data_IF_218471472339
#
_entry.id   IF_218471472339
#
_cell.length_a   1.000
_cell.length_b   1.000
_cell.length_c   1.000
_cell.angle_alpha   90.00
_cell.angle_beta   90.00
_cell.angle_gamma   90.00
#
_symmetry.space_group_name_H-M   'P 1'
#
loop_
_entity.id
_entity.type
_entity.pdbx_description
1 polymer ?
#
# COMPACT_ATOMS: atom_id res chain seq x y z
N UNK A 1 13.18 5.61 20.93
CA UNK A 1 12.22 5.42 20.87
C UNK A 1 11.45 4.16 20.20
N UNK A 2 10.84 3.46 20.70
CA UNK A 2 10.81 1.57 19.66
C UNK A 2 9.35 2.24 19.25
N UNK A 3 9.56 2.13 17.42
CA UNK A 3 8.46 1.87 16.55
C UNK A 3 7.24 1.48 16.78
N UNK A 4 6.14 1.81 17.16
CA UNK A 4 5.53 1.02 17.71
C UNK A 4 4.95 0.55 16.26
N UNK A 5 4.90 -0.53 16.06
CA UNK A 5 4.73 -1.28 14.27
C UNK A 5 3.04 -1.17 14.27
N UNK A 6 1.75 -1.07 15.28
CA UNK A 6 1.16 -0.94 15.21
C UNK A 6 0.85 0.67 13.88
N UNK A 7 1.62 1.39 14.01
CA UNK A 7 1.43 2.90 13.30
C UNK A 7 1.11 2.62 11.65
N UNK A 8 1.97 1.46 11.56
CA UNK A 8 1.53 0.99 9.86
C UNK A 8 0.62 0.69 9.73
N UNK A 9 -0.31 -0.06 10.36
CA UNK A 9 -1.74 -0.15 10.03
C UNK A 9 -2.71 0.89 10.11
N UNK A 10 -1.97 1.58 11.16
CA UNK A 10 -2.89 2.94 11.00
C UNK A 10 -2.71 3.67 9.82
N UNK A 11 -1.19 4.14 9.22
CA UNK A 11 -1.40 4.58 7.81
C UNK A 11 -2.07 3.86 7.04
N UNK A 12 -2.07 2.55 7.15
CA UNK A 12 -3.12 1.34 6.01
C UNK A 12 -3.96 1.97 5.73
N UNK A 13 -4.75 1.98 6.84
CA UNK A 13 -6.29 2.82 7.04
C UNK A 13 -6.50 3.61 6.54
N UNK A 14 -5.56 4.46 6.48
CA UNK A 14 -5.99 6.40 5.69
C UNK A 14 -5.78 6.17 4.10
N UNK A 15 -4.34 5.59 3.54
CA UNK A 15 -4.07 4.85 2.49
C UNK A 15 -5.15 4.27 1.71
N UNK A 16 -5.96 3.66 2.55
CA UNK A 16 -6.71 2.35 1.72
C UNK A 16 -8.32 2.82 2.22
N UNK A 17 -8.48 3.98 2.97
CA UNK A 17 -9.94 5.06 2.77
C UNK A 17 -9.76 5.91 1.26
N UNK A 18 -8.42 6.20 1.47
CA UNK A 18 -8.56 7.08 -0.09
C UNK A 18 -8.64 6.39 -1.65
N UNK A 19 -8.23 4.70 -1.42
CA UNK A 19 -8.07 4.59 -2.63
C UNK A 19 -9.44 3.62 -2.78
N UNK A 20 -10.16 3.46 -1.68
CA UNK A 20 -11.35 2.57 -1.50
C UNK A 20 -12.59 3.76 -1.75
N UNK A 21 -12.36 5.07 -1.81
CA UNK A 21 -13.25 6.27 -2.18
C UNK A 21 -12.97 6.65 -4.09
N UNK A 22 -14.03 6.36 -4.57
CA UNK A 22 -14.11 6.48 -6.28
C UNK A 22 -13.50 7.64 -6.56
N UNK A 23 -13.93 8.77 -6.06
CA UNK A 23 -13.33 10.23 -6.85
C UNK A 23 -12.00 10.31 -6.00
N UNK A 24 -11.66 10.05 -5.18
CA UNK A 24 -10.19 10.26 -3.91
C UNK A 24 -9.19 9.17 -4.94
N UNK A 25 -8.91 8.03 -4.93
CA UNK A 25 -8.54 7.15 -5.81
C UNK A 25 -8.43 7.52 -7.12
N UNK A 26 -9.18 8.37 -8.42
CA UNK A 26 -8.81 8.68 -9.26
C UNK A 26 -7.92 9.75 -8.93
N UNK A 27 -7.92 10.79 -8.22
CA UNK A 27 -7.45 12.03 -7.59
C UNK A 27 -6.24 11.35 -7.48
N UNK A 28 -6.00 10.09 -6.98
CA UNK A 28 -4.07 9.92 -6.52
C UNK A 28 -3.57 9.47 -7.54
N UNK A 29 -4.04 8.67 -8.44
CA UNK A 29 -3.82 7.80 -8.89
C UNK A 29 -3.12 9.01 -10.45
N UNK A 30 -4.20 9.96 -10.97
CA UNK A 30 -3.34 10.93 -11.58
C UNK A 30 -2.23 11.81 -11.22
N UNK A 31 -2.77 12.17 -10.00
CA UNK A 31 -1.88 12.44 -9.42
C UNK A 31 -0.44 11.87 -9.29
N UNK A 32 -0.47 10.53 -9.36
CA UNK A 32 0.65 9.70 -8.83
C UNK A 32 1.41 9.72 -10.54
N UNK A 33 0.35 9.39 -11.23
CA UNK A 33 0.93 9.41 -12.91
C UNK A 33 1.40 10.88 -13.87
N UNK A 34 0.65 11.83 -13.10
CA UNK A 34 1.08 13.50 -13.56
C UNK A 34 2.81 13.53 -13.22
N UNK A 35 3.75 12.77 -12.41
CA UNK A 35 5.21 12.80 -12.47
C UNK A 35 5.59 11.79 -13.37
N UNK A 36 4.99 11.22 -14.62
CA UNK A 36 5.89 10.08 -15.36
C UNK A 36 4.68 9.86 -16.38
N UNK A 37 3.83 8.64 -16.73
CA UNK A 37 3.18 8.30 -18.26
C UNK A 37 2.02 8.70 -17.93
N UNK A 38 1.35 9.67 -18.10
CA UNK A 38 0.24 9.94 -18.58
C UNK A 38 -1.06 9.36 -19.32
N UNK A 39 -0.12 9.15 -20.49
CA UNK A 39 -0.51 8.08 -21.70
C UNK A 39 -1.44 6.98 -21.73
N UNK A 40 -0.42 6.12 -20.65
CA UNK A 40 -1.23 5.12 -19.90
C UNK A 40 -2.88 5.32 -19.29
N UNK A 41 -3.08 6.26 -18.97
CA UNK A 41 -4.03 6.12 -18.17
C UNK A 41 -5.17 7.03 -18.50
N UNK A 42 -5.84 6.45 -20.02
CA UNK A 42 -6.81 6.89 -20.39
C UNK A 42 -7.91 5.35 -21.08
N UNK A 43 -9.19 5.93 -21.37
CA UNK A 43 -10.20 5.22 -21.81
C UNK A 43 -10.56 3.94 -20.89
N UNK A 44 -10.38 3.16 -21.79
CA UNK A 44 -10.75 1.62 -21.05
C UNK A 44 -9.48 0.96 -19.61
N UNK A 45 -8.36 1.48 -19.84
CA UNK A 45 -7.39 1.71 -19.18
C UNK A 45 -7.60 2.20 -17.74
N UNK A 46 -7.86 3.24 -17.99
CA UNK A 46 -8.21 4.41 -16.47
C UNK A 46 -9.72 3.40 -15.62
N UNK A 47 -10.17 3.04 -16.04
CA UNK A 47 -11.44 2.54 -15.58
C UNK A 47 -10.87 1.05 -15.12
N UNK A 48 -10.25 0.20 -15.84
CA UNK A 48 -9.63 -0.74 -14.86
C UNK A 48 -9.08 -0.95 -14.09
N UNK A 49 -8.04 0.25 -14.02
CA UNK A 49 -7.26 0.55 -13.17
C UNK A 49 -7.81 1.09 -11.78
N UNK A 50 -8.48 1.59 -11.65
CA UNK A 50 -9.65 2.57 -10.64
C UNK A 50 -10.67 1.98 -10.14
N UNK A 51 -10.84 0.82 -10.69
CA UNK A 51 -11.96 -0.45 -10.59
C UNK A 51 -10.47 -1.10 -9.83
N UNK A 52 -10.15 -1.37 -10.23
CA UNK A 52 -9.03 -2.41 -9.30
C UNK A 52 -8.02 -1.88 -8.12
N UNK A 53 -7.85 -0.78 -8.43
CA UNK A 53 -7.24 0.32 -7.33
C UNK A 53 -8.60 0.15 -5.91
N UNK A 54 -9.42 0.33 -6.51
CA UNK A 54 -10.56 0.23 -5.49
C UNK A 54 -11.27 -0.46 -4.59
N UNK A 55 -11.21 -1.42 -5.41
CA UNK A 55 -11.42 -2.92 -4.74
C UNK A 55 -10.51 -3.48 -4.37
N UNK A 56 -9.22 -3.14 -4.43
CA UNK A 56 -7.85 -3.71 -3.56
C UNK A 56 -8.24 -2.69 -2.37
N UNK A 57 -8.04 -1.46 -2.36
CA UNK A 57 -8.76 0.02 -1.48
C UNK A 57 -9.46 -0.49 -0.50
N UNK A 58 -10.78 -1.28 -0.92
CA UNK A 58 -11.86 -1.82 -0.12
C UNK A 58 -11.19 -3.16 0.94
N UNK A 59 -10.32 -4.04 0.03
CA UNK A 59 -9.51 -5.38 0.84
C UNK A 59 -8.41 -4.69 1.96
N UNK A 60 -8.07 -4.06 0.92
CA UNK A 60 -6.74 -3.23 2.37
C UNK A 60 -7.20 -2.37 3.65
N UNK A 61 -8.36 -2.03 3.51
CA UNK A 61 -8.87 -1.51 4.77
C UNK A 61 -9.67 -2.38 5.59
N UNK A 62 -10.61 -3.10 4.92
CA UNK A 62 -10.96 -4.22 5.92
C UNK A 62 -9.15 -4.86 6.87
N UNK A 63 -8.60 -5.47 5.79
CA UNK A 63 -7.35 -6.53 6.60
C UNK A 63 -6.69 -5.03 7.38
N UNK A 64 -7.13 -3.80 6.96
CA UNK A 64 -5.77 -3.11 8.49
C UNK A 64 -6.94 -2.52 9.57
N UNK A 65 -8.19 -2.28 9.35
CA UNK A 65 -9.04 -2.76 10.27
C UNK A 65 -8.85 -4.17 11.32
N UNK A 66 -8.69 -5.06 10.83
CA UNK A 66 -8.86 -5.87 11.34
C UNK A 66 -7.59 -6.53 12.14
N UNK A 67 -6.57 -5.98 11.62
CA UNK A 67 -5.10 -5.93 11.94
C UNK A 67 -5.32 -4.90 13.42
N UNK A 68 -5.99 -4.27 13.33
CA UNK A 68 -5.71 -3.46 14.58
C UNK A 68 -6.81 -3.78 16.00
N UNK A 69 -7.68 -4.61 15.39
CA UNK A 69 -9.19 -5.00 16.20
C UNK A 69 -8.23 -6.49 17.08
N UNK A 70 -7.47 -7.27 16.31
CA UNK A 70 -6.66 -8.57 17.36
C UNK A 70 -5.42 -8.13 17.78
N UNK A 71 -5.54 -8.95 19.01
CA UNK A 71 -4.62 -9.14 19.49
C UNK A 71 -2.81 -8.84 18.99
N UNK A 72 -2.12 -8.26 19.01
CA UNK A 72 -0.31 -7.96 18.40
C UNK A 72 0.36 -9.72 18.67
N UNK A 73 0.49 -10.50 17.60
CA UNK A 73 0.83 -12.10 17.55
C UNK A 73 2.34 -12.14 16.51
N UNK A 74 2.78 -12.42 16.67
CA UNK A 74 3.75 -13.29 15.37
C UNK A 74 3.07 -13.33 13.89
N UNK A 75 2.20 -14.37 14.07
CA UNK A 75 1.91 -14.11 13.22
C UNK A 75 0.52 -13.13 11.92
N UNK A 76 0.22 -12.29 13.14
CA UNK A 76 -0.52 -10.77 12.18
C UNK A 76 0.93 -9.77 11.86
N UNK A 77 2.45 -9.90 12.15
CA UNK A 77 2.97 -9.64 12.09
C UNK A 77 3.55 -9.60 10.70
N UNK A 78 3.76 -11.11 10.31
CA UNK A 78 3.96 -12.13 9.83
C UNK A 78 3.52 -12.12 8.10
N UNK A 79 2.14 -11.85 8.51
CA UNK A 79 1.08 -11.83 7.12
C UNK A 79 1.74 -10.20 6.64
N UNK A 80 1.59 -9.76 7.76
CA UNK A 80 1.76 -8.07 7.05
C UNK A 80 2.87 -7.83 6.74
N UNK A 81 3.79 -8.54 6.92
CA UNK A 81 5.27 -8.35 6.18
C UNK A 81 4.79 -8.71 4.60
N UNK A 82 4.31 -9.98 4.46
CA UNK A 82 4.37 -10.60 3.13
C UNK A 82 3.40 -9.30 2.71
N UNK A 83 2.74 -9.21 3.53
CA UNK A 83 1.23 -8.04 2.00
C UNK A 83 1.86 -7.19 1.63
N UNK A 84 2.95 -6.33 2.82
CA UNK A 84 3.74 -5.20 2.84
C UNK A 84 4.83 -5.37 1.57
N UNK A 85 5.78 -6.56 1.49
CA UNK A 85 7.01 -6.96 0.71
C UNK A 85 6.11 -7.62 -0.81
N UNK A 86 4.95 -7.90 -0.68
CA UNK A 86 4.40 -7.98 -2.10
C UNK A 86 3.68 -6.50 -3.09
N UNK A 87 3.12 -5.57 -1.78
CA UNK A 87 2.79 -4.58 -2.44
C UNK A 87 4.17 -3.63 -2.75
N UNK A 88 4.76 -3.57 -2.08
CA UNK A 88 5.68 -2.94 -2.20
C UNK A 88 6.99 -3.49 -3.90
N UNK A 89 6.83 -4.75 -3.92
CA UNK A 89 7.25 -5.26 -5.46
C UNK A 89 6.35 -4.99 -6.64
N UNK A 90 5.05 -5.08 -5.87
CA UNK A 90 4.48 -4.42 -7.52
C UNK A 90 4.43 -3.15 -7.37
N UNK A 91 4.83 -2.17 -6.55
CA UNK A 91 5.19 -0.58 -6.82
C UNK A 91 6.21 -0.70 -7.28
N UNK A 92 7.21 -1.64 -7.41
CA UNK A 92 8.83 -1.27 -7.79
C UNK A 92 8.71 -1.92 -9.28
N UNK A 93 7.46 -2.85 -9.78
CA UNK A 93 7.36 -3.52 -10.94
C UNK A 93 7.10 -2.18 -11.87
N UNK A 94 6.01 -1.43 -11.53
CA UNK A 94 5.13 0.00 -11.73
C UNK A 94 6.18 1.22 -12.37
N UNK A 95 6.98 1.08 -11.36
CA UNK A 95 8.50 2.26 -11.83
C UNK A 95 9.38 1.42 -12.62
N UNK A 96 9.39 0.10 -12.71
CA UNK A 96 10.41 -0.40 -13.72
C UNK A 96 9.72 -0.42 -15.24
N UNK A 97 8.61 -0.52 -15.44
CA UNK A 97 7.15 -0.03 -16.41
C UNK A 97 7.75 0.84 -16.91
N UNK A 98 8.31 1.91 -16.32
CA UNK A 98 8.15 4.02 -16.38
C UNK A 98 6.99 4.41 -16.15
N UNK A 99 5.99 4.01 -15.63
CA UNK A 99 5.13 4.13 -15.46
C UNK A 99 4.60 6.19 -14.66
N UNK A 100 5.61 5.81 -13.15
CA UNK A 100 5.87 7.19 -12.55
C UNK A 100 7.02 7.10 -11.79
N UNK A 101 7.71 8.03 -11.24
CA UNK A 101 8.73 7.98 -10.57
C UNK A 101 8.63 8.09 -9.02
N UNK A 102 6.92 8.16 -8.84
CA UNK A 102 6.56 7.99 -7.58
C UNK A 102 6.12 7.04 -7.11
N UNK A 103 6.12 6.30 -7.84
CA UNK A 103 5.86 4.76 -7.82
C UNK A 103 7.23 3.52 -6.58
N UNK A 104 8.36 4.71 -7.46
CA UNK A 104 9.75 3.98 -6.08
C UNK A 104 9.91 4.71 -5.07
N UNK A 105 8.99 6.07 -5.11
CA UNK A 105 9.22 6.39 -3.03
C UNK A 105 8.10 5.22 -2.64
N UNK A 106 6.88 5.30 -2.96
CA UNK A 106 6.01 4.60 -2.19
C UNK A 106 6.14 2.95 -2.26
N UNK A 107 7.06 2.56 -3.06
CA UNK A 107 7.44 0.92 -3.07
C UNK A 107 8.85 1.03 -2.07
N UNK A 108 9.59 1.87 -1.73
CA UNK A 108 10.53 2.38 -0.80
C UNK A 108 9.75 2.49 0.32
N UNK A 109 8.94 2.76 0.85
CA UNK A 109 8.17 3.34 1.67
C UNK A 109 7.33 2.41 2.58
N UNK A 110 6.68 0.88 1.51
CA UNK A 110 6.53 -0.13 1.83
C UNK A 110 7.10 -1.24 2.02
N UNK A 111 8.68 -1.05 1.74
CA UNK A 111 9.73 -2.00 2.25
C UNK A 111 10.19 -1.66 3.40
N UNK A 112 10.05 -0.09 3.58
CA UNK A 112 10.68 0.15 4.98
C UNK A 112 9.42 -0.47 6.05
N UNK A 113 8.35 -0.27 5.73
CA UNK A 113 7.19 -0.72 6.43
C UNK A 113 7.49 -2.07 7.27
N UNK A 114 7.69 -3.24 5.92
CA UNK A 114 8.14 -4.57 5.46
C UNK A 114 9.21 -4.82 6.81
N UNK A 115 10.04 -4.04 6.68
CA UNK A 115 11.33 -3.91 8.06
C UNK A 115 11.17 -3.77 9.01
N UNK A 116 10.41 -3.15 9.32
CA UNK A 116 9.53 -2.40 10.90
C UNK A 116 8.98 -4.14 11.42
N UNK A 117 7.76 -4.68 10.32
CA UNK A 117 7.30 -5.51 11.21
C UNK A 117 8.05 -6.56 10.95
N UNK A 118 9.13 -6.84 10.29
CA UNK A 118 10.20 -8.00 10.87
C UNK A 118 11.27 -7.92 11.70
N UNK A 119 11.18 -6.72 11.90
CA UNK A 119 11.49 -5.87 13.51
C UNK A 119 10.67 -6.82 14.50
N UNK A 120 9.64 -6.62 14.03
CA UNK A 120 9.02 -7.21 15.49
C UNK A 120 8.20 -8.32 15.47
N UNK A 121 8.62 -8.81 14.19
CA UNK A 121 8.80 -10.94 14.49
C UNK A 121 9.70 -11.01 14.76
N UNK A 122 11.13 -10.35 14.64
CA UNK A 122 12.10 -11.06 15.27
C UNK A 122 12.56 -10.50 17.09
N UNK A 123 12.24 -9.61 17.20
CA UNK A 123 12.69 -9.07 18.47
C UNK A 123 11.05 -9.16 19.22
N UNK A 124 10.80 -9.94 20.28
CA UNK A 124 9.86 -9.81 21.33
C UNK A 124 10.08 -8.21 21.48
N UNK A 125 8.92 -7.59 21.23
CA UNK A 125 8.18 -6.46 21.98
C UNK A 125 7.46 -6.69 23.00
#
# INVERSE_FOLDING_TARGET
MALNHRSVYTSDVGLFVLLATPLLNEIVIEFILSFGNSDFYQGGAKSAVNAFVGIAGVLGLGFSLLRLKIADSRLVASISFFVKAAAASWLLSAYLYGLSPVFLVLAAADFLSALVLLKAMIFKT
#
